data_IF_141415463066
#
_entry.id   IF_141415463066
#
_cell.length_a   1.000
_cell.length_b   1.000
_cell.length_c   1.000
_cell.angle_alpha   90.00
_cell.angle_beta   90.00
_cell.angle_gamma   90.00
#
_symmetry.space_group_name_H-M   'P 1'
#
loop_
_entity.id
_entity.type
_entity.pdbx_description
1 polymer ?
#
# COMPACT_ATOMS: atom_id res chain seq x y z
N UNK A 1 10.95 -11.71 -16.05
CA UNK A 1 10.74 -10.42 -15.39
C UNK A 1 12.29 -9.87 -15.31
N UNK A 2 13.26 -8.78 -16.37
CA UNK A 2 14.19 -8.65 -15.78
C UNK A 2 15.06 -7.31 -14.80
N UNK A 3 15.76 -7.51 -14.88
CA UNK A 3 16.49 -6.77 -13.34
C UNK A 3 16.28 -5.30 -13.60
N UNK A 4 15.97 -4.81 -14.53
CA UNK A 4 15.88 -3.29 -15.19
C UNK A 4 14.08 -3.15 -14.94
N UNK A 5 13.40 -4.14 -14.96
CA UNK A 5 11.84 -4.19 -14.48
C UNK A 5 11.32 -4.27 -12.88
N UNK A 6 12.53 -4.77 -12.22
CA UNK A 6 12.27 -4.86 -10.83
C UNK A 6 12.66 -3.43 -10.25
N UNK A 7 13.97 -2.98 -10.77
CA UNK A 7 14.37 -1.67 -10.87
C UNK A 7 12.99 -0.28 -10.83
N UNK A 8 12.50 -0.77 -12.38
CA UNK A 8 11.49 0.41 -12.51
C UNK A 8 9.90 -0.09 -11.69
N UNK A 9 9.83 -1.29 -11.28
CA UNK A 9 8.67 -1.61 -10.31
C UNK A 9 9.06 -0.70 -9.06
N UNK A 10 10.07 -0.93 -8.51
CA UNK A 10 10.69 -0.56 -7.11
C UNK A 10 10.20 1.05 -7.09
N UNK A 11 10.81 1.82 -8.41
CA UNK A 11 10.54 3.74 -8.11
C UNK A 11 9.18 3.96 -8.86
N UNK A 12 8.49 3.57 -9.10
CA UNK A 12 6.65 3.57 -8.94
C UNK A 12 6.28 3.64 -7.70
N UNK A 13 6.73 2.76 -7.09
CA UNK A 13 5.90 2.39 -5.77
C UNK A 13 6.90 3.57 -4.85
N UNK A 14 7.86 3.80 -4.85
CA UNK A 14 8.66 4.79 -4.18
C UNK A 14 7.75 6.12 -4.51
N UNK A 15 7.73 6.51 -5.72
CA UNK A 15 7.19 7.89 -6.28
C UNK A 15 5.46 7.82 -5.83
N UNK A 16 4.94 6.38 -6.00
CA UNK A 16 3.42 6.88 -5.03
C UNK A 16 3.22 6.90 -4.09
N UNK A 17 4.26 6.11 -2.80
CA UNK A 17 4.48 6.86 -1.31
C UNK A 17 5.34 8.14 -1.03
N UNK A 18 6.00 8.25 -2.19
CA UNK A 18 6.19 10.14 -1.71
C UNK A 18 5.39 11.12 -2.21
N UNK A 19 4.59 10.66 -3.06
CA UNK A 19 3.04 11.55 -3.62
C UNK A 19 2.08 11.74 -1.42
N UNK A 20 2.03 10.06 -1.77
CA UNK A 20 1.21 10.47 -0.46
C UNK A 20 1.98 10.68 0.84
N UNK A 21 3.28 10.73 1.15
CA UNK A 21 3.97 11.44 1.89
C UNK A 21 3.03 12.85 2.21
N UNK A 22 2.80 13.56 1.06
CA UNK A 22 2.17 15.22 0.78
C UNK A 22 0.24 15.16 1.30
N UNK A 23 -0.45 14.11 0.89
CA UNK A 23 -1.25 13.86 0.98
C UNK A 23 -1.69 12.36 0.44
N UNK A 24 -2.02 11.64 1.54
CA UNK A 24 -2.43 9.67 0.79
C UNK A 24 -3.56 9.91 0.28
N UNK A 25 -4.55 10.92 0.13
CA UNK A 25 -5.73 10.72 0.09
C UNK A 25 -5.84 11.44 -1.70
N UNK A 26 -4.92 11.95 -1.87
CA UNK A 26 -4.16 12.92 -3.42
C UNK A 26 -5.05 12.58 -4.24
N UNK A 27 -6.01 13.16 -5.16
CA UNK A 27 -7.26 12.37 -6.50
C UNK A 27 -5.61 12.92 -7.49
N UNK A 28 -5.41 11.61 -8.27
CA UNK A 28 -4.33 11.59 -9.13
C UNK A 28 -2.87 10.73 -8.55
N UNK A 29 -3.04 10.36 -7.51
CA UNK A 29 -1.48 9.54 -6.83
C UNK A 29 -0.86 8.69 -7.80
N UNK A 30 -2.02 7.48 -8.11
CA UNK A 30 -1.98 6.62 -9.40
C UNK A 30 -1.56 6.93 -11.03
N UNK A 31 -1.68 7.78 -11.15
CA UNK A 31 -1.62 8.41 -12.42
C UNK A 31 -0.05 9.48 -13.22
N UNK A 32 -0.45 9.38 -14.02
CA UNK A 32 1.31 9.61 -14.67
C UNK A 32 2.37 8.88 -14.38
N UNK A 33 2.38 7.71 -13.89
CA UNK A 33 3.37 6.69 -13.31
C UNK A 33 3.89 6.00 -14.52
N UNK A 34 5.20 6.55 -15.44
CA UNK A 34 6.34 5.87 -16.44
C UNK A 34 6.30 3.96 -15.92
N UNK A 35 5.48 3.53 -17.58
CA UNK A 35 5.79 2.06 -17.40
C UNK A 35 4.44 1.11 -16.45
N UNK A 36 3.31 2.27 -15.68
CA UNK A 36 2.42 1.31 -14.88
C UNK A 36 1.65 -0.07 -15.36
N UNK A 37 1.45 0.76 -16.81
CA UNK A 37 0.16 -0.42 -17.45
C UNK A 37 1.08 -1.50 -17.63
N UNK A 38 2.31 -0.91 -18.21
CA UNK A 38 3.23 -2.30 -18.55
C UNK A 38 3.62 -3.46 -17.33
N UNK A 39 3.98 -2.70 -16.31
CA UNK A 39 4.29 -3.87 -15.38
C UNK A 39 3.49 -3.76 -14.10
N UNK A 40 2.56 -3.33 -14.22
CA UNK A 40 0.89 -3.38 -12.70
C UNK A 40 -0.27 -3.42 -13.30
N UNK A 41 -0.67 -3.54 -14.70
CA UNK A 41 -1.59 -3.66 -15.39
C UNK A 41 -2.51 -2.25 -14.94
N UNK A 42 -2.00 -1.07 -14.70
CA UNK A 42 -2.57 0.47 -14.42
C UNK A 42 -2.92 0.42 -12.80
N UNK A 43 -2.95 1.77 -12.67
CA UNK A 43 -3.10 1.73 -11.31
C UNK A 43 -3.65 0.70 -9.83
N UNK A 44 -4.64 -0.34 -10.46
CA UNK A 44 -5.11 -1.11 -9.24
C UNK A 44 -4.03 -2.13 -9.33
N UNK A 45 -3.52 -2.26 -10.00
CA UNK A 45 -1.93 -3.19 -10.02
C UNK A 45 -0.85 -2.74 -9.15
N UNK A 46 -0.91 -1.51 -8.89
CA UNK A 46 0.13 -0.73 -8.21
C UNK A 46 -0.31 -0.66 -6.70
N UNK A 47 -1.54 -0.72 -6.22
CA UNK A 47 -2.81 -0.43 -5.15
C UNK A 47 -2.50 -2.10 -4.24
N UNK A 48 -3.20 -2.83 -5.30
CA UNK A 48 -2.49 -4.23 -5.25
C UNK A 48 -1.41 -4.78 -4.65
N UNK A 49 0.03 -4.15 -5.22
CA UNK A 49 0.99 -4.45 -5.01
C UNK A 49 1.34 -3.98 -3.91
N UNK A 50 1.15 -2.80 -3.12
CA UNK A 50 1.35 -2.02 -1.93
C UNK A 50 0.33 -2.60 -0.83
N UNK A 51 -0.99 -3.65 -0.94
CA UNK A 51 -1.63 -4.53 -0.30
C UNK A 51 -0.49 -5.46 -0.15
N UNK A 52 0.01 -6.17 -0.83
CA UNK A 52 0.71 -7.77 -0.82
C UNK A 52 2.16 -6.98 -0.02
N UNK A 53 2.64 -5.92 -0.17
CA UNK A 53 3.63 -5.37 0.72
C UNK A 53 3.20 -5.33 2.09
N UNK A 54 2.61 -4.79 2.57
CA UNK A 54 1.87 -4.79 3.76
C UNK A 54 1.55 -5.66 4.30
N UNK A 55 0.76 -6.71 3.14
CA UNK A 55 0.04 -8.30 4.38
C UNK A 55 1.69 -9.14 4.23
N UNK A 56 2.68 -9.33 3.43
CA UNK A 56 3.88 -9.65 3.82
C UNK A 56 4.44 -9.05 4.81
N UNK A 57 4.82 -7.95 5.24
CA UNK A 57 5.23 -7.93 6.82
C UNK A 57 4.35 -7.70 7.53
N UNK A 58 3.13 -7.50 7.48
CA UNK A 58 2.44 -8.00 8.59
C UNK A 58 2.38 -9.53 9.06
N UNK A 59 2.42 -10.52 8.17
CA UNK A 59 2.88 -11.96 8.36
C UNK A 59 3.97 -11.75 8.98
N UNK A 60 5.27 -10.89 8.79
CA UNK A 60 6.26 -11.50 9.43
C UNK A 60 6.07 -10.66 10.55
N UNK A 61 5.36 -9.78 10.74
CA UNK A 61 5.25 -9.22 12.53
C UNK A 61 4.64 -10.07 13.28
N UNK A 62 3.33 -10.63 13.26
CA UNK A 62 2.89 -11.76 13.59
C UNK A 62 3.63 -12.78 13.76
N UNK A 63 3.80 -13.25 12.93
CA UNK A 63 5.14 -14.76 13.55
C UNK A 63 6.11 -14.32 14.85
N UNK A 64 6.53 -12.65 14.29
CA UNK A 64 7.85 -12.79 15.52
C UNK A 64 7.02 -12.48 16.77
N UNK A 65 5.32 -11.55 16.90
CA UNK A 65 4.79 -11.40 17.83
C UNK A 65 4.66 -12.99 18.79
N UNK A 66 4.29 -13.75 17.59
CA UNK A 66 3.60 -14.78 18.91
C UNK A 66 4.95 -15.33 19.64
N UNK A 67 6.04 -15.30 18.88
CA UNK A 67 6.95 -15.89 19.77
C UNK A 67 7.73 -14.99 20.86
N UNK A 68 7.47 -13.85 21.05
CA UNK A 68 7.84 -12.86 21.97
C UNK A 68 6.36 -12.42 22.85
N UNK A 69 4.76 -13.10 23.00
CA UNK A 69 4.07 -13.00 23.39
C UNK A 69 3.49 -11.77 23.29
N UNK A 70 3.91 -11.11 22.39
CA UNK A 70 3.12 -9.61 21.65
C UNK A 70 1.68 -9.74 21.15
N UNK A 71 0.28 -9.39 21.18
CA UNK A 71 -0.50 -9.27 20.40
C UNK A 71 -0.40 -8.69 18.99
N UNK A 72 -1.40 -9.34 18.43
CA UNK A 72 -1.55 -8.97 16.90
C UNK A 72 -1.71 -7.31 17.18
N UNK A 73 -2.28 -6.93 17.88
CA UNK A 73 -3.14 -5.39 17.78
C UNK A 73 -1.43 -4.51 18.39
N UNK A 74 -0.53 -4.90 18.75
CA UNK A 74 0.30 -4.28 19.31
C UNK A 74 1.48 -4.33 17.72
N UNK A 75 1.41 -5.81 17.40
CA UNK A 75 2.17 -6.01 15.99
C UNK A 75 1.74 -4.72 14.78
N UNK A 76 0.85 -4.98 14.83
CA UNK A 76 0.02 -3.74 13.63
C UNK A 76 0.15 -2.38 14.34
N UNK A 77 0.32 -2.05 15.23
CA UNK A 77 0.62 -0.46 15.48
C UNK A 77 2.20 -0.29 15.70
N UNK A 78 3.00 -1.72 15.91
CA UNK A 78 4.58 -1.16 15.60
C UNK A 78 4.61 -1.43 13.49
N UNK A 79 3.87 -2.18 12.85
CA UNK A 79 4.41 -2.17 11.31
C UNK A 79 3.45 -1.05 10.82
N UNK A 80 2.68 -0.56 11.63
CA UNK A 80 1.86 1.06 10.99
C UNK A 80 2.68 2.24 11.63
N UNK A 81 3.40 2.36 12.88
CA UNK A 81 4.91 3.51 13.35
C UNK A 81 5.99 2.92 12.11
N UNK A 82 6.30 1.92 11.66
CA UNK A 82 7.41 1.73 11.15
C UNK A 82 6.96 2.03 9.16
N UNK A 83 6.04 1.67 8.80
CA UNK A 83 5.66 1.90 7.23
C UNK A 83 4.26 3.14 7.30
N UNK A 84 4.40 4.44 8.16
CA UNK A 84 3.11 5.49 8.05
C UNK A 84 2.21 5.61 7.04
N UNK A 85 3.22 6.06 5.93
CA UNK A 85 3.28 6.35 4.29
C UNK A 85 1.88 5.49 3.58
N UNK A 86 2.68 4.02 3.91
CA UNK A 86 2.01 2.72 3.43
C UNK A 86 0.46 2.49 4.01
N UNK A 87 0.72 2.37 5.29
CA UNK A 87 -0.54 2.33 5.95
C UNK A 87 -1.55 3.68 5.63
N UNK A 88 -1.57 4.56 5.85
CA UNK A 88 -2.30 6.04 4.88
C UNK A 88 -2.62 5.75 3.89
N UNK A 89 -2.23 5.18 2.56
CA UNK A 89 -2.34 5.06 1.33
C UNK A 89 -3.81 3.84 1.09
N UNK A 90 -3.56 2.87 2.08
CA UNK A 90 -4.80 1.71 2.04
C UNK A 90 -5.20 2.17 2.80
N UNK A 91 -5.46 3.40 4.43
CA UNK A 91 -6.40 3.83 4.55
C UNK A 91 -7.25 4.44 4.16
N UNK A 92 -6.87 5.36 3.33
CA UNK A 92 -7.18 6.18 2.33
C UNK A 92 -8.17 5.58 0.97
N UNK A 93 -7.59 4.31 0.61
CA UNK A 93 -8.44 3.72 -0.54
C UNK A 93 -9.79 2.80 0.38
N UNK A 94 -9.35 2.25 1.57
CA UNK A 94 -10.50 1.54 1.91
C UNK A 94 -11.80 2.88 2.33
N UNK A 95 -11.20 3.64 2.78
CA UNK A 95 -12.78 5.08 2.98
C UNK A 95 -12.82 5.61 1.76
N UNK A 96 -12.71 5.42 0.32
CA UNK A 96 -12.97 5.87 -0.72
C UNK A 96 -14.06 4.40 -0.57
N UNK A 97 -13.61 3.30 -0.70
CA UNK A 97 -14.23 2.00 -1.51
C UNK A 97 -15.89 2.47 -0.60
N UNK A 98 -15.63 2.32 0.98
CA UNK A 98 -16.64 2.40 2.06
C UNK A 98 -17.78 3.60 1.33
N UNK A 99 -17.23 4.62 1.18
CA UNK A 99 -18.09 6.11 0.61
C UNK A 99 -18.44 5.59 -0.66
N UNK A 100 -18.25 5.17 -1.48
CA UNK A 100 -18.77 4.51 -3.17
C UNK A 100 -19.51 3.32 -2.50
N UNK A 101 -19.68 2.44 -1.80
CA UNK A 101 -20.51 1.36 -1.43
C UNK A 101 -21.39 1.95 -0.90
N UNK A 102 -21.64 2.59 -0.21
CA UNK A 102 -22.67 3.68 0.67
C UNK A 102 -23.40 4.67 -0.37
N UNK A 103 -22.83 5.05 -1.29
CA UNK A 103 -23.71 5.85 -2.36
C UNK A 103 -23.89 5.11 -3.34
N UNK A 104 -23.84 3.94 -3.54
CA UNK A 104 -24.37 2.68 -4.28
C UNK A 104 -26.21 2.46 -3.74
N UNK A 105 -25.82 2.30 -2.68
CA UNK A 105 -27.27 1.75 -1.52
C UNK A 105 -27.98 3.15 -1.10
N UNK A 106 -28.34 3.96 -2.08
CA UNK A 106 -28.84 4.90 -1.47
C UNK A 106 -29.51 5.69 -3.05
#
# INVERSE_FOLDING_TARGET
>A
MTWRDLHARTEILHEVLARAAADPATPGMFYDLPDCDRLFGGPAGVLAALQYQWDNHMRAKLDQAQMVGQSAAEAYLELAAEQPVLRAVLDAQDARRWREARALAS
#
